data_IF_233139811064
#
_entry.id   IF_233139811064
#
_cell.length_a   1.000
_cell.length_b   1.000
_cell.length_c   1.000
_cell.angle_alpha   90.00
_cell.angle_beta   90.00
_cell.angle_gamma   90.00
#
_symmetry.space_group_name_H-M   'P 1'
#
loop_
_entity.id
_entity.type
_entity.pdbx_description
1 polymer ?
#
# COMPACT_ATOMS: atom_id res chain seq x y z
N UNK A 1 9.53 9.31 18.32
CA UNK A 1 8.46 9.22 17.95
C UNK A 1 7.95 10.48 18.36
N UNK A 2 7.69 10.88 16.41
CA UNK A 2 6.92 12.18 16.61
C UNK A 2 5.30 12.10 17.36
N UNK A 3 4.66 13.35 18.30
CA UNK A 3 4.25 13.26 18.91
C UNK A 3 2.79 14.15 17.96
N UNK A 4 2.65 13.37 17.02
CA UNK A 4 1.52 13.96 16.32
C UNK A 4 -0.11 13.31 16.92
N UNK A 5 -1.12 13.54 17.12
CA UNK A 5 -2.41 13.52 17.68
C UNK A 5 -3.69 13.50 16.67
N UNK A 6 -4.55 13.04 16.31
CA UNK A 6 -5.82 13.51 16.08
C UNK A 6 -6.42 14.98 17.23
N UNK A 7 -6.55 15.93 16.09
CA UNK A 7 -6.96 17.22 16.17
C UNK A 7 -5.64 18.03 16.08
N UNK A 8 -4.26 17.63 16.35
CA UNK A 8 -3.53 18.49 16.21
C UNK A 8 -3.29 19.14 14.22
N UNK A 9 -2.98 20.72 14.36
CA UNK A 9 -2.44 21.67 13.25
C UNK A 9 -1.02 20.86 12.97
N UNK A 10 -1.11 20.52 11.91
CA UNK A 10 -0.01 20.04 10.85
C UNK A 10 0.18 20.51 9.71
N UNK A 11 2.00 20.81 8.79
CA UNK A 11 2.13 21.37 8.02
C UNK A 11 3.10 20.38 7.42
N UNK A 12 2.08 19.88 6.12
CA UNK A 12 2.59 19.13 5.11
C UNK A 12 4.06 19.09 4.98
N UNK A 13 4.91 17.91 5.06
CA UNK A 13 6.19 18.51 4.49
C UNK A 13 6.31 17.40 3.41
N UNK A 14 6.64 18.78 2.56
CA UNK A 14 7.21 17.62 1.27
C UNK A 14 8.67 17.55 0.86
N UNK A 15 8.70 16.42 1.15
CA UNK A 15 10.55 15.80 1.14
C UNK A 15 10.44 15.78 -0.13
N UNK A 16 12.24 15.80 -0.66
CA UNK A 16 12.98 15.97 -1.28
C UNK A 16 12.85 14.65 -2.76
N UNK A 17 12.19 13.75 -2.18
CA UNK A 17 12.15 12.57 -2.67
C UNK A 17 10.39 12.31 -2.98
N UNK A 18 9.74 12.93 -3.31
CA UNK A 18 8.60 12.63 -3.64
C UNK A 18 8.09 12.48 -5.13
N UNK A 19 7.59 11.72 -5.30
CA UNK A 19 7.37 11.10 -6.65
C UNK A 19 6.55 12.76 -7.52
N UNK A 20 6.71 13.44 -8.43
CA UNK A 20 5.86 14.24 -9.11
C UNK A 20 4.97 13.55 -9.29
N UNK A 21 3.49 14.52 -9.25
CA UNK A 21 2.46 14.56 -8.35
C UNK A 21 1.66 12.60 -8.26
N UNK A 22 0.66 12.58 -7.32
CA UNK A 22 -0.27 13.41 -6.49
C UNK A 22 0.26 14.36 -5.18
N UNK A 23 1.12 13.39 -4.86
CA UNK A 23 1.89 13.99 -3.87
C UNK A 23 2.63 15.09 -3.36
N UNK A 24 2.89 15.96 -4.16
CA UNK A 24 4.42 17.21 -4.39
C UNK A 24 2.89 18.32 -4.36
N UNK A 25 1.90 18.02 -4.71
CA UNK A 25 0.76 19.63 -4.93
C UNK A 25 0.49 20.12 -3.11
N UNK A 26 0.46 18.93 -2.13
CA UNK A 26 0.07 19.11 -0.96
C UNK A 26 1.85 19.72 -0.03
N UNK A 27 2.58 19.80 -0.55
CA UNK A 27 3.87 20.00 -0.13
C UNK A 27 3.64 21.79 0.52
N UNK A 28 4.29 21.93 1.69
CA UNK A 28 3.96 23.39 2.91
C UNK A 28 1.91 23.36 2.62
N UNK A 29 1.48 22.31 2.52
CA UNK A 29 -0.28 22.58 3.07
C UNK A 29 -0.51 22.93 4.31
N UNK A 30 -1.06 23.34 5.24
CA UNK A 30 -1.73 23.35 6.64
C UNK A 30 -3.20 22.73 6.52
N UNK A 31 -2.92 21.59 8.03
CA UNK A 31 -4.52 20.71 8.17
C UNK A 31 -4.40 20.44 9.52
N UNK A 32 -5.87 19.71 9.53
CA UNK A 32 -5.58 19.12 11.05
C UNK A 32 -6.12 17.80 10.59
N UNK A 33 -5.02 16.70 11.51
CA UNK A 33 -5.11 15.59 11.79
C UNK A 33 -6.89 15.05 12.39
N UNK A 34 -7.34 14.68 11.22
CA UNK A 34 -8.98 14.30 11.50
C UNK A 34 -9.26 12.81 11.77
N UNK A 35 -8.08 11.87 11.55
CA UNK A 35 -8.11 10.39 11.69
C UNK A 35 -6.83 9.40 11.28
N UNK A 36 -6.15 8.50 12.51
CA UNK A 36 -5.43 8.00 11.03
C UNK A 36 -5.91 7.16 9.92
N UNK A 37 -5.44 6.78 9.11
CA UNK A 37 -5.48 6.25 7.86
C UNK A 37 -6.43 5.09 8.04
N UNK A 38 -7.66 4.81 8.06
CA UNK A 38 -8.74 3.68 7.81
C UNK A 38 -7.65 2.86 7.00
N UNK A 39 -7.73 1.73 7.47
CA UNK A 39 -7.20 0.32 6.54
C UNK A 39 -7.73 -0.34 6.02
N UNK A 40 -9.11 0.06 6.39
CA UNK A 40 -9.70 -0.46 5.32
C UNK A 40 -9.58 0.35 3.97
N UNK A 41 -9.77 1.79 4.26
CA UNK A 41 -9.79 2.63 2.91
C UNK A 41 -8.30 2.35 1.79
N UNK A 42 -7.18 1.45 2.36
CA UNK A 42 -5.91 1.31 1.74
C UNK A 42 -5.75 -0.10 1.48
N UNK A 43 -6.59 -0.81 1.77
CA UNK A 43 -6.85 -2.32 1.64
C UNK A 43 -8.11 -2.41 0.60
N UNK A 44 -9.02 -1.50 0.65
CA UNK A 44 -10.40 -1.77 -0.73
C UNK A 44 -9.11 -1.76 -1.56
N UNK A 45 -8.33 -0.90 -2.46
CA UNK A 45 -7.40 -1.62 -3.58
C UNK A 45 -6.84 -2.76 -3.71
N UNK A 46 -6.42 -3.55 -2.41
CA UNK A 46 -5.94 -4.53 -2.67
C UNK A 46 -6.83 -5.87 -2.17
N UNK A 47 -8.19 -5.21 -2.02
CA UNK A 47 -9.20 -6.52 -1.68
C UNK A 47 -9.29 -7.62 -2.73
N UNK A 48 -9.41 -7.45 -3.89
CA UNK A 48 -8.92 -8.11 -5.29
C UNK A 48 -7.92 -9.14 -5.05
N UNK A 49 -7.17 -8.88 -4.26
CA UNK A 49 -5.78 -9.72 -3.97
C UNK A 49 -5.71 -10.64 -3.18
N UNK A 50 -5.33 -11.76 -3.80
CA UNK A 50 -5.34 -13.62 -3.01
C UNK A 50 -3.79 -13.40 -2.85
N UNK A 51 -2.68 -13.83 -1.32
CA UNK A 51 -1.85 -13.75 -1.14
C UNK A 51 -1.77 -15.26 -0.78
N UNK A 52 -0.64 -15.83 -2.18
CA UNK A 52 -0.76 -17.23 -2.53
C UNK A 52 0.94 -17.93 -2.12
N UNK A 53 0.72 -18.82 -1.61
CA UNK A 53 1.87 -19.82 -1.04
C UNK A 53 2.35 -20.76 -2.43
N UNK A 54 2.96 -20.35 -2.98
CA UNK A 54 3.43 -21.21 -4.65
C UNK A 54 4.27 -22.59 -4.02
N UNK A 55 3.67 -23.68 -3.94
CA UNK A 55 3.55 -25.44 -3.32
C UNK A 55 4.38 -25.46 -4.78
N UNK A 56 4.53 -25.13 -6.09
CA UNK A 56 4.64 -25.78 -7.75
C UNK A 56 4.46 -24.96 -8.42
N UNK A 57 5.84 -24.78 -9.15
CA UNK A 57 5.67 -24.02 -10.44
C UNK A 57 6.08 -24.57 -11.89
N UNK A 58 6.02 -24.35 -12.85
CA UNK A 58 6.94 -24.85 -14.21
C UNK A 58 7.95 -23.68 -14.48
N UNK A 59 8.94 -24.05 -15.56
CA UNK A 59 10.10 -23.45 -15.81
C UNK A 59 10.58 -22.16 -15.00
N UNK A 60 10.47 -21.07 -15.67
CA UNK A 60 11.29 -20.01 -15.11
C UNK A 60 10.52 -19.68 -13.56
N UNK A 61 9.24 -20.50 -13.66
CA UNK A 61 8.35 -20.15 -11.90
C UNK A 61 8.96 -20.76 -10.79
N UNK A 62 9.64 -21.99 -11.45
CA UNK A 62 10.35 -22.92 -10.19
C UNK A 62 11.27 -22.15 -9.20
N UNK A 63 11.54 -20.98 -9.19
CA UNK A 63 12.63 -19.94 -8.44
C UNK A 63 11.86 -19.44 -7.67
N UNK A 64 10.68 -19.60 -7.55
CA UNK A 64 9.45 -18.93 -6.51
C UNK A 64 9.20 -20.01 -5.42
N UNK A 65 9.39 -21.13 -5.85
CA UNK A 65 8.29 -21.85 -4.76
C UNK A 65 9.11 -22.14 -3.64
N UNK A 66 8.15 -22.04 -3.49
CA UNK A 66 8.36 -21.91 -1.21
C UNK A 66 8.21 -20.07 -1.00
N UNK A 67 7.83 -19.47 -2.07
CA UNK A 67 7.56 -17.89 -1.85
C UNK A 67 5.87 -18.03 -1.65
N UNK A 68 5.76 -16.51 -1.00
CA UNK A 68 4.85 -16.07 -0.50
C UNK A 68 3.98 -14.32 -1.88
N UNK A 69 3.05 -14.74 -2.93
CA UNK A 69 3.18 -13.73 -3.85
C UNK A 69 1.94 -13.38 -3.36
N UNK A 70 1.29 -12.06 -4.09
CA UNK A 70 0.28 -11.31 -4.58
C UNK A 70 -0.41 -11.76 -6.17
N UNK A 71 -1.79 -12.14 -6.11
CA UNK A 71 -2.41 -12.33 -7.51
C UNK A 71 -3.29 -11.50 -7.24
N UNK A 72 -3.70 -10.84 -8.43
CA UNK A 72 -4.98 -10.42 -8.37
C UNK A 72 -5.98 -12.12 -8.86
N UNK A 73 -7.35 -11.68 -7.81
CA UNK A 73 -7.93 -12.90 -7.66
C UNK A 73 -8.81 -13.63 -9.37
N UNK A 74 -8.63 -12.44 -10.36
CA UNK A 74 -9.82 -12.77 -11.07
C UNK A 74 -8.66 -13.40 -12.00
N UNK A 75 -7.37 -14.12 -11.58
CA UNK A 75 -6.27 -14.28 -12.76
C UNK A 75 -6.14 -15.64 -12.39
N UNK A 76 -6.75 -15.81 -11.47
CA UNK A 76 -7.13 -17.70 -10.02
C UNK A 76 -7.95 -18.48 -10.74
N UNK A 77 -7.94 -19.37 -11.42
CA UNK A 77 -8.75 -20.80 -11.48
C UNK A 77 -8.41 -21.53 -10.41
N UNK A 78 -9.95 -22.34 -9.62
CA UNK A 78 -10.14 -23.51 -8.70
C UNK A 78 -9.64 -24.65 -9.53
N UNK A 79 -8.50 -25.14 -8.62
CA UNK A 79 -8.04 -26.77 -9.06
C UNK A 79 -8.57 -27.60 -8.15
#
# INVERSE_FOLDING_TARGET
MSKIKVGDKVKVKGPSNWPTPPGYRFANAEGTVIRWSLYDDVMDDFKDFAYIHIEKADGDGKVYVGDNLLFKVESLDKI
#
